data_IF_850724183882
#
_entry.id   IF_850724183882
#
_cell.length_a   1.000
_cell.length_b   1.000
_cell.length_c   1.000
_cell.angle_alpha   90.00
_cell.angle_beta   90.00
_cell.angle_gamma   90.00
#
_symmetry.space_group_name_H-M   'P 1'
#
loop_
_entity.id
_entity.type
_entity.pdbx_description
1 polymer ?
#
# COMPACT_ATOMS: atom_id res chain seq x y z
N UNK A 1 -10.70 -2.81 24.64
CA UNK A 1 -9.83 -1.98 25.90
C UNK A 1 -9.09 -1.49 25.28
N UNK A 2 -8.99 -0.90 25.05
CA UNK A 2 -7.29 0.52 24.51
C UNK A 2 -6.83 1.04 26.12
N UNK A 3 -5.69 0.42 26.11
CA UNK A 3 -4.87 1.18 27.20
C UNK A 3 -3.85 1.82 26.33
N UNK A 4 -3.94 3.28 26.63
CA UNK A 4 -2.58 4.06 26.16
C UNK A 4 -1.47 4.03 27.19
N UNK A 5 0.12 3.94 26.95
CA UNK A 5 1.34 3.68 27.52
C UNK A 5 1.89 4.62 27.25
N UNK A 6 2.18 6.20 28.04
CA UNK A 6 3.19 7.06 27.46
C UNK A 6 4.28 6.29 28.71
N UNK A 7 5.30 6.37 27.60
CA UNK A 7 6.64 6.08 28.04
C UNK A 7 7.62 6.87 27.77
N UNK A 8 8.37 7.62 28.12
CA UNK A 8 9.60 8.77 28.21
C UNK A 8 10.69 7.98 28.57
N UNK A 9 11.65 7.12 28.13
CA UNK A 9 12.55 6.77 28.19
C UNK A 9 14.06 8.02 28.40
N UNK A 10 14.79 8.11 29.32
CA UNK A 10 16.32 8.26 29.16
C UNK A 10 17.36 7.84 30.21
N UNK A 11 18.58 7.82 29.70
CA UNK A 11 19.50 7.14 29.74
C UNK A 11 20.37 7.23 31.24
N UNK A 12 19.56 8.81 31.73
CA UNK A 12 20.25 9.71 32.47
C UNK A 12 20.03 9.49 33.93
N UNK A 13 20.03 9.39 35.59
CA UNK A 13 19.39 9.61 36.39
C UNK A 13 19.38 11.41 36.71
N UNK A 14 18.55 12.06 36.34
CA UNK A 14 18.09 13.48 36.58
C UNK A 14 17.60 14.48 35.72
N UNK A 15 16.14 14.46 36.36
CA UNK A 15 15.37 15.32 34.94
C UNK A 15 14.44 14.20 33.63
N UNK A 16 13.45 13.27 34.74
CA UNK A 16 12.72 12.51 33.65
C UNK A 16 11.80 13.71 32.85
N UNK A 17 11.98 13.56 31.80
CA UNK A 17 11.20 14.08 30.58
C UNK A 17 9.80 13.49 30.33
N UNK A 18 8.45 13.80 31.85
CA UNK A 18 7.36 13.03 31.73
C UNK A 18 6.60 14.64 31.34
N UNK A 19 5.45 14.42 30.42
CA UNK A 19 4.98 15.21 30.08
C UNK A 19 3.98 15.55 31.27
N UNK A 20 3.64 17.22 31.47
CA UNK A 20 3.08 17.22 32.90
C UNK A 20 1.87 17.65 32.86
N UNK A 21 1.25 18.26 31.50
CA UNK A 21 -0.25 18.13 31.18
C UNK A 21 -0.25 18.10 29.60
N UNK A 22 -1.30 18.11 29.22
CA UNK A 22 -1.54 18.15 28.07
C UNK A 22 -3.43 18.84 28.03
N UNK A 23 -3.23 19.73 26.92
CA UNK A 23 -4.68 20.58 26.66
C UNK A 23 -5.23 19.96 25.49
N UNK A 24 -6.62 19.54 25.69
CA UNK A 24 -7.05 19.30 24.34
C UNK A 24 -8.83 20.43 24.00
N UNK A 25 -8.82 20.76 22.81
CA UNK A 25 -9.85 21.72 22.90
C UNK A 25 -10.33 21.44 21.26
N UNK A 26 -11.36 21.29 20.82
CA UNK A 26 -11.92 21.39 18.96
C UNK A 26 -11.67 20.37 18.72
N UNK A 27 -11.46 19.09 19.15
CA UNK A 27 -11.31 18.06 18.43
C UNK A 27 -11.89 16.60 19.03
N UNK A 28 -12.58 15.89 18.29
CA UNK A 28 -13.41 14.63 18.17
C UNK A 28 -14.41 14.92 19.84
N UNK A 29 -14.18 14.57 20.67
CA UNK A 29 -15.31 14.34 22.35
C UNK A 29 -14.49 15.74 22.95
N UNK A 30 -13.34 16.46 22.30
CA UNK A 30 -13.30 18.11 23.34
C UNK A 30 -13.71 18.69 22.25
N UNK A 31 -15.08 19.20 23.21
CA UNK A 31 -15.82 20.63 22.59
C UNK A 31 -14.86 21.83 22.56
N UNK A 32 -15.28 22.46 21.94
CA UNK A 32 -15.21 24.21 22.09
C UNK A 32 -16.29 24.68 22.51
N UNK A 33 -15.87 26.21 23.92
CA UNK A 33 -14.88 26.89 23.48
C UNK A 33 -13.84 26.17 24.40
N UNK A 34 -14.09 25.55 24.99
CA UNK A 34 -13.57 25.18 26.77
C UNK A 34 -12.58 24.04 26.91
N UNK A 35 -11.01 24.84 26.81
CA UNK A 35 -10.08 23.42 26.68
C UNK A 35 -10.13 22.50 27.95
N UNK A 36 -10.00 21.11 27.82
CA UNK A 36 -9.99 20.15 29.08
C UNK A 36 -8.16 19.95 28.99
N UNK A 37 -7.89 20.10 30.74
CA UNK A 37 -6.73 20.22 30.38
C UNK A 37 -6.38 18.56 31.65
N UNK A 38 -5.98 17.64 30.97
CA UNK A 38 -5.14 16.14 31.21
C UNK A 38 -3.50 16.70 31.98
N UNK A 39 -3.69 16.31 33.58
CA UNK A 39 -2.40 16.46 34.22
C UNK A 39 -1.86 15.20 34.13
N UNK A 40 -0.48 15.16 33.64
CA UNK A 40 0.33 13.91 33.25
C UNK A 40 1.28 13.54 34.18
N UNK A 41 1.79 14.47 35.28
CA UNK A 41 2.95 14.73 36.13
C UNK A 41 3.69 13.39 36.71
N UNK A 42 3.05 12.43 36.77
CA UNK A 42 3.19 11.08 37.22
C UNK A 42 4.19 10.09 35.87
N UNK A 43 5.12 9.36 36.71
CA UNK A 43 5.77 8.56 35.79
C UNK A 43 4.82 7.93 34.70
N UNK A 44 3.93 7.00 35.75
CA UNK A 44 3.16 6.23 34.55
C UNK A 44 1.01 6.93 34.71
N UNK A 45 0.65 7.06 33.94
CA UNK A 45 -0.93 7.62 33.82
C UNK A 45 -1.63 6.85 33.17
N UNK A 46 -2.62 6.78 33.90
CA UNK A 46 -3.86 5.49 33.26
C UNK A 46 -4.74 6.67 32.98
N UNK A 47 -5.37 6.92 31.36
CA UNK A 47 -6.74 7.13 31.26
C UNK A 47 -7.46 6.26 30.79
N UNK A 48 -8.28 6.29 31.44
CA UNK A 48 -9.87 4.79 31.37
C UNK A 48 -11.26 5.98 31.52
N UNK A 49 -12.20 5.41 30.94
CA UNK A 49 -13.71 5.84 30.17
C UNK A 49 -14.44 5.06 29.29
N UNK A 50 -15.58 5.37 28.83
CA UNK A 50 -16.86 4.34 27.83
C UNK A 50 -15.99 4.79 26.63
N UNK A 51 -16.61 3.82 25.92
CA UNK A 51 -16.49 4.61 24.70
C UNK A 51 -16.88 5.50 23.76
N UNK A 52 -15.98 6.42 23.13
CA UNK A 52 -16.27 7.74 22.23
C UNK A 52 -15.69 8.80 23.40
N UNK A 53 -15.12 8.64 24.62
CA UNK A 53 -14.84 9.94 25.34
C UNK A 53 -12.82 10.37 25.13
N UNK A 54 -13.08 9.90 24.08
CA UNK A 54 -11.71 10.57 23.48
C UNK A 54 -10.23 10.17 24.07
N UNK A 55 -10.16 9.23 24.07
CA UNK A 55 -8.92 8.39 24.95
C UNK A 55 -8.01 8.29 23.39
N UNK A 56 -8.93 7.28 22.59
CA UNK A 56 -7.96 7.59 21.12
C UNK A 56 -7.33 9.20 20.84
N UNK A 57 -8.51 9.70 20.60
CA UNK A 57 -8.05 11.13 20.23
C UNK A 57 -6.65 11.88 20.81
N UNK A 58 -7.11 11.75 22.33
CA UNK A 58 -5.31 11.76 23.08
C UNK A 58 -4.18 11.46 22.77
N UNK A 59 -3.89 10.12 22.12
CA UNK A 59 -2.97 9.43 21.89
C UNK A 59 -2.31 9.50 20.25
N UNK A 60 -3.65 9.78 19.68
CA UNK A 60 -3.27 10.45 17.98
C UNK A 60 -2.42 11.74 18.11
N UNK A 61 -3.23 12.75 19.08
CA UNK A 61 -2.65 14.08 19.17
C UNK A 61 -1.14 14.06 19.34
N UNK A 62 -0.99 12.97 20.23
CA UNK A 62 0.45 12.82 20.97
C UNK A 62 1.28 11.65 19.91
N UNK A 63 0.92 11.59 18.89
CA UNK A 63 1.13 10.64 17.56
C UNK A 63 1.79 11.79 16.87
N UNK A 64 1.07 12.93 16.82
CA UNK A 64 1.27 13.73 15.42
C UNK A 64 0.83 15.22 16.22
N UNK A 65 1.60 15.82 16.73
CA UNK A 65 1.36 16.81 17.50
C UNK A 65 1.07 18.13 16.31
N UNK A 66 1.62 18.15 14.90
CA UNK A 66 1.74 19.47 14.26
C UNK A 66 0.53 19.40 12.94
N UNK A 67 -0.63 18.07 13.46
CA UNK A 67 -1.64 17.84 12.13
C UNK A 67 -2.76 19.37 12.56
N UNK A 68 -3.36 19.66 11.39
CA UNK A 68 -3.99 21.00 11.43
C UNK A 68 -5.44 20.85 12.23
N UNK A 69 -6.04 19.67 12.74
CA UNK A 69 -6.83 19.30 13.78
C UNK A 69 -6.82 19.49 15.14
N UNK A 70 -4.78 19.48 15.25
CA UNK A 70 -4.98 19.96 16.60
C UNK A 70 -4.32 21.19 17.02
N UNK A 71 -4.51 22.07 16.21
CA UNK A 71 -4.32 23.86 16.14
C UNK A 71 -4.41 24.48 17.56
N UNK A 72 -5.35 23.46 18.26
CA UNK A 72 -5.91 24.30 19.74
C UNK A 72 -5.20 23.11 20.62
N UNK A 73 -5.09 22.49 20.58
CA UNK A 73 -4.21 21.51 21.39
C UNK A 73 -2.85 21.67 21.68
N UNK A 74 -2.24 21.35 23.23
CA UNK A 74 -0.94 21.93 23.08
C UNK A 74 -0.44 20.56 24.66
N UNK A 75 0.58 20.57 24.78
CA UNK A 75 1.28 20.04 25.98
C UNK A 75 2.41 20.69 26.63
N UNK A 76 2.80 20.02 27.80
CA UNK A 76 4.03 21.02 28.60
C UNK A 76 4.91 19.74 29.02
N UNK A 77 6.12 20.24 28.86
CA UNK A 77 7.41 19.26 28.99
C UNK A 77 7.94 19.55 30.29
N UNK A 78 8.89 19.63 31.09
CA UNK A 78 9.51 19.82 32.38
C UNK A 78 10.67 20.74 32.17
N UNK A 79 10.67 20.88 31.25
CA UNK A 79 12.48 21.57 30.65
C UNK A 79 11.87 21.58 28.57
N UNK A 80 12.74 22.61 28.37
CA UNK A 80 13.19 23.11 26.33
C UNK A 80 13.48 21.96 25.98
N UNK A 81 14.10 20.90 26.48
CA UNK A 81 14.66 19.99 25.73
C UNK A 81 13.55 18.73 24.77
N UNK A 82 14.32 18.69 23.81
CA UNK A 82 13.71 18.27 22.55
C UNK A 82 13.80 16.70 23.08
N UNK A 83 12.76 16.26 23.64
CA UNK A 83 12.17 14.60 23.69
C UNK A 83 11.21 14.04 22.69
N UNK A 84 11.35 12.84 22.16
CA UNK A 84 10.66 11.97 21.53
C UNK A 84 9.51 11.02 21.86
N UNK A 85 8.51 11.48 21.30
CA UNK A 85 6.78 10.31 21.77
C UNK A 85 6.78 9.76 21.44
N UNK A 86 6.93 8.31 21.75
CA UNK A 86 6.51 7.35 21.42
C UNK A 86 5.01 6.90 21.60
N UNK A 87 4.21 6.68 20.49
CA UNK A 87 2.80 6.02 21.14
C UNK A 87 2.44 4.93 20.50
N UNK A 88 1.98 4.17 20.98
CA UNK A 88 1.86 2.78 20.71
C UNK A 88 0.08 2.78 20.67
N UNK A 89 -0.58 2.62 19.44
CA UNK A 89 -2.05 2.69 19.60
C UNK A 89 -2.47 1.67 18.28
N UNK A 90 -3.79 1.68 18.06
CA UNK A 90 -4.00 0.95 16.91
C UNK A 90 -3.12 1.60 15.18
N UNK A 91 -3.28 2.98 15.36
CA UNK A 91 -2.62 3.30 14.40
C UNK A 91 -1.18 2.75 13.82
N UNK A 92 -0.39 3.14 15.29
CA UNK A 92 0.89 2.33 14.95
C UNK A 92 1.02 1.11 14.66
N UNK A 93 0.17 0.26 15.40
CA UNK A 93 -0.02 -1.22 14.76
C UNK A 93 -0.11 -1.86 13.37
N UNK A 94 -0.95 -0.88 13.16
CA UNK A 94 -2.08 -1.23 11.31
C UNK A 94 -0.36 -0.95 10.40
N UNK A 95 0.23 0.29 10.82
CA UNK A 95 0.87 1.05 9.89
C UNK A 95 2.22 0.06 10.43
N UNK A 96 2.86 -0.90 11.52
CA UNK A 96 4.29 -1.46 11.46
C UNK A 96 3.76 -3.04 11.29
N UNK A 97 2.79 -3.60 11.62
CA UNK A 97 2.17 -5.13 11.68
C UNK A 97 1.39 -5.60 10.66
N UNK A 98 1.54 -5.51 9.50
CA UNK A 98 0.69 -6.05 8.58
C UNK A 98 1.07 -7.64 8.76
N UNK A 99 -0.07 -8.41 8.78
CA UNK A 99 -0.66 -9.60 8.23
C UNK A 99 0.27 -9.71 6.79
N UNK A 100 1.21 -10.48 6.84
CA UNK A 100 2.35 -11.54 5.45
C UNK A 100 1.03 -11.70 5.16
N UNK A 101 1.09 -12.69 3.66
CA UNK A 101 0.33 -13.57 2.93
C UNK A 101 0.32 -15.34 4.03
N UNK A 102 1.86 -15.26 4.98
CA UNK A 102 1.16 -16.06 5.83
C UNK A 102 0.70 -15.92 7.18
N UNK A 103 -0.30 -17.02 7.40
CA UNK A 103 -0.62 -16.42 9.09
C UNK A 103 0.13 -17.25 10.02
N UNK A 104 0.38 -16.19 11.40
CA UNK A 104 1.48 -16.03 11.56
C UNK A 104 2.94 -15.36 11.52
N UNK A 105 3.12 -15.12 9.93
CA UNK A 105 4.08 -14.59 9.99
C UNK A 105 3.89 -12.48 9.96
N UNK A 106 4.68 -12.14 10.85
CA UNK A 106 4.43 -10.37 11.22
C UNK A 106 5.90 -9.60 10.76
N UNK A 107 5.45 -9.19 9.78
CA UNK A 107 6.31 -7.92 9.25
C UNK A 107 6.54 -7.20 9.79
N UNK A 108 7.49 -6.41 10.24
CA UNK A 108 7.63 -5.64 11.43
C UNK A 108 7.94 -4.04 10.71
N UNK A 109 7.91 -3.23 10.88
CA UNK A 109 7.96 -1.60 10.53
C UNK A 109 7.48 -1.02 9.33
N UNK A 110 7.03 -0.03 9.21
CA UNK A 110 6.42 0.65 7.81
C UNK A 110 7.41 0.73 6.77
N UNK A 111 8.67 0.36 6.70
CA UNK A 111 9.73 1.18 5.66
C UNK A 111 9.72 -1.14 5.10
N UNK A 112 9.15 -1.60 5.90
CA UNK A 112 9.49 -2.87 5.47
C UNK A 112 7.91 -3.40 4.49
N UNK A 113 6.75 -2.94 5.54
CA UNK A 113 5.44 -3.13 4.85
C UNK A 113 5.26 -2.77 3.39
N UNK A 114 5.71 -1.25 3.59
CA UNK A 114 5.74 -0.37 1.87
C UNK A 114 6.81 -1.52 1.14
N UNK A 115 7.83 -2.18 1.64
CA UNK A 115 8.34 -2.74 0.29
C UNK A 115 8.15 -4.30 0.36
N UNK A 116 7.07 -4.72 0.46
CA UNK A 116 6.81 -5.87 0.37
C UNK A 116 5.43 -5.35 -0.45
N UNK A 117 4.67 -4.46 0.09
CA UNK A 117 3.58 -4.12 -1.21
C UNK A 117 4.23 -3.66 -2.77
N UNK A 118 5.36 -2.55 -2.79
CA UNK A 118 6.09 -2.39 -3.74
C UNK A 118 6.74 -4.01 -4.63
N UNK A 119 6.73 -4.95 -4.08
CA UNK A 119 7.28 -6.34 -4.35
C UNK A 119 6.01 -6.92 -5.04
N UNK A 120 4.93 -7.32 -4.60
CA UNK A 120 3.74 -7.71 -5.00
C UNK A 120 2.76 -6.67 -5.85
N UNK A 121 3.01 -5.99 -5.68
CA UNK A 121 2.42 -5.28 -7.09
C UNK A 121 3.62 -4.96 -8.34
N UNK A 122 4.82 -5.07 -8.37
CA UNK A 122 5.92 -5.52 -9.31
C UNK A 122 5.47 -6.93 -10.11
N UNK A 123 5.38 -8.03 -8.98
CA UNK A 123 4.58 -9.07 -9.50
C UNK A 123 3.82 -9.41 -10.45
N UNK A 124 2.61 -8.78 -9.58
CA UNK A 124 1.28 -8.74 -10.46
C UNK A 124 1.54 -8.55 -11.72
N UNK A 125 2.04 -7.45 -12.31
CA UNK A 125 2.41 -6.65 -13.56
C UNK A 125 3.73 -7.53 -14.18
N UNK A 126 4.21 -7.78 -13.74
CA UNK A 126 4.88 -9.21 -14.72
C UNK A 126 4.14 -10.39 -14.92
N UNK A 127 3.27 -10.81 -14.10
CA UNK A 127 2.50 -12.20 -14.85
C UNK A 127 1.38 -11.21 -15.29
N UNK A 128 0.83 -10.06 -15.39
CA UNK A 128 0.25 -9.49 -16.49
C UNK A 128 0.77 -9.53 -17.82
N UNK A 129 1.87 -8.61 -18.06
CA UNK A 129 2.78 -8.44 -19.30
C UNK A 129 3.01 -9.91 -19.83
N UNK A 130 3.34 -11.20 -18.88
CA UNK A 130 3.80 -12.14 -19.66
C UNK A 130 2.38 -12.86 -20.09
N UNK A 131 0.92 -13.17 -19.78
CA UNK A 131 -0.53 -13.36 -19.89
C UNK A 131 -0.66 -12.57 -21.39
N UNK A 132 -0.14 -11.32 -21.62
CA UNK A 132 -0.31 -10.64 -22.70
C UNK A 132 0.59 -10.83 -23.96
N UNK A 133 2.00 -11.35 -23.76
CA UNK A 133 3.13 -11.77 -24.62
C UNK A 133 2.21 -12.99 -24.80
N UNK A 134 2.06 -14.01 -23.60
CA UNK A 134 2.02 -15.54 -24.77
C UNK A 134 0.62 -15.58 -25.35
N UNK A 135 -0.12 -14.38 -25.22
CA UNK A 135 -1.77 -14.67 -26.02
C UNK A 135 -1.24 -13.50 -27.60
N UNK A 136 -0.51 -12.91 -27.50
CA UNK A 136 0.23 -11.98 -28.73
C UNK A 136 1.32 -13.01 -29.34
N UNK A 137 1.90 -13.92 -29.18
CA UNK A 137 2.75 -14.88 -29.77
C UNK A 137 1.65 -16.11 -30.05
N UNK A 138 0.56 -16.61 -29.52
CA UNK A 138 -0.49 -17.48 -30.15
C UNK A 138 -1.34 -16.83 -31.39
N UNK A 139 -1.38 -15.22 -31.13
CA UNK A 139 -2.00 -14.92 -32.40
C UNK A 139 -1.14 -14.41 -33.80
N UNK A 140 0.03 -14.36 -32.96
CA UNK A 140 1.30 -14.57 -34.52
C UNK A 140 1.43 -15.77 -34.86
N UNK A 141 1.60 -16.50 -34.16
CA UNK A 141 1.96 -18.19 -34.76
C UNK A 141 0.53 -18.66 -35.68
N UNK A 142 -0.94 -18.42 -35.08
CA UNK A 142 -1.98 -18.47 -36.08
C UNK A 142 -2.03 -17.87 -37.18
N UNK A 143 -1.63 -16.86 -37.44
CA UNK A 143 -1.14 -15.42 -38.62
C UNK A 143 -0.63 -15.99 -39.52
N UNK A 144 0.77 -16.74 -38.96
CA UNK A 144 1.71 -17.27 -39.79
C UNK A 144 1.07 -19.03 -40.41
N UNK A 145 0.50 -19.75 -39.70
CA UNK A 145 -0.30 -20.82 -40.30
C UNK A 145 -1.18 -20.12 -41.40
N UNK A 146 -1.66 -19.43 -41.58
CA UNK A 146 -2.99 -19.52 -42.11
C UNK A 146 -2.55 -18.24 -43.55
N UNK A 147 -1.63 -18.20 -43.18
CA UNK A 147 -0.38 -16.96 -44.44
C UNK A 147 0.10 -18.16 -45.32
N UNK A 148 0.76 -19.08 -44.63
CA UNK A 148 1.47 -20.15 -45.29
C UNK A 148 0.08 -21.08 -45.77
N UNK A 149 -0.91 -21.72 -45.71
CA UNK A 149 -1.86 -22.44 -45.91
C UNK A 149 -2.54 -21.91 -47.19
N UNK A 150 -2.60 -20.47 -46.71
CA UNK A 150 -3.46 -19.48 -48.57
C UNK A 150 -1.99 -19.02 -49.49
N UNK A 151 -0.76 -19.42 -48.70
CA UNK A 151 0.03 -19.17 -50.05
C UNK A 151 0.52 -20.66 -50.92
N UNK A 152 0.07 -21.67 -50.10
CA UNK A 152 0.51 -23.23 -50.43
C UNK A 152 -1.10 -23.24 -51.34
N UNK A 153 -1.99 -22.50 -51.15
CA UNK A 153 -3.64 -22.86 -51.56
C UNK A 153 -3.56 -22.65 -52.69
N UNK A 154 -3.23 -20.73 -53.15
CA UNK A 154 -2.84 -19.94 -54.42
C UNK A 154 -1.96 -20.54 -55.40
N UNK A 155 -0.64 -21.25 -54.58
CA UNK A 155 0.13 -21.99 -55.81
C UNK A 155 -0.44 -23.28 -56.20
N UNK A 156 -0.71 -23.68 -55.63
CA UNK A 156 -2.20 -25.30 -56.09
C UNK A 156 -2.64 -24.62 -56.98
N UNK A 157 -3.73 -23.75 -57.27
CA UNK A 157 -4.26 -23.30 -57.94
C UNK A 157 -3.91 -22.34 -59.32
N UNK A 158 -2.82 -22.00 -59.03
CA UNK A 158 -1.86 -21.84 -60.31
C UNK A 158 -1.18 -22.65 -61.10
N UNK A 159 -0.75 -23.45 -60.51
CA UNK A 159 -0.06 -24.69 -61.10
C UNK A 159 -1.04 -25.41 -61.76
N UNK A 160 -2.77 -25.74 -61.51
CA UNK A 160 -3.48 -26.41 -62.05
C UNK A 160 -3.71 -25.65 -63.35
N UNK A 161 -3.82 -24.31 -63.35
CA UNK A 161 -3.95 -23.28 -64.32
C UNK A 161 -2.97 -23.04 -65.28
N UNK A 162 -2.24 -23.49 -65.05
CA UNK A 162 -1.14 -23.30 -66.23
C UNK A 162 -1.02 -24.74 -66.92
N UNK A 163 -1.69 -25.76 -66.16
CA UNK A 163 -1.48 -26.83 -66.69
C UNK A 163 -2.67 -27.36 -67.85
N UNK A 164 -4.13 -26.07 -67.22
CA UNK A 164 -5.02 -26.55 -68.31
C UNK A 164 -5.13 -25.70 -69.28
N UNK A 165 -3.84 -24.78 -69.21
CA UNK A 165 -3.38 -23.65 -70.03
C UNK A 165 -2.56 -24.58 -71.67
N UNK A 166 -1.77 -25.30 -70.87
CA UNK A 166 -0.51 -26.11 -71.53
C UNK A 166 -1.36 -27.14 -72.37
N UNK A 167 -2.53 -27.56 -71.92
CA UNK A 167 -3.42 -28.50 -72.53
C UNK A 167 -3.78 -28.07 -73.62
N UNK A 168 -4.16 -27.33 -73.69
CA UNK A 168 -5.31 -26.07 -74.95
C UNK A 168 -4.01 -25.74 -76.06
N UNK A 169 -2.89 -25.24 -75.77
CA UNK A 169 -2.28 -24.88 -76.88
C UNK A 169 -1.74 -26.06 -77.00
N UNK A 170 -1.80 -26.74 -76.87
CA UNK A 170 -0.72 -28.21 -77.50
C UNK A 170 -2.07 -28.44 -78.48
N UNK A 171 -3.69 -28.39 -78.08
CA UNK A 171 -4.54 -28.48 -79.01
C UNK A 171 -4.80 -27.50 -80.42
N UNK A 172 -4.11 -26.56 -80.37
CA UNK A 172 -3.93 -24.92 -81.44
C UNK A 172 -3.55 -25.42 -82.71
N UNK A 173 -2.39 -26.17 -82.28
CA UNK A 173 -1.12 -25.78 -83.44
C UNK A 173 -1.47 -27.35 -84.29
N UNK A 174 -2.44 -27.88 -84.40
CA UNK A 174 -2.94 -29.01 -85.36
C UNK A 174 -4.17 -28.57 -86.65
N UNK A 175 -3.63 -27.32 -87.24
CA UNK A 175 -3.88 -26.92 -88.18
C UNK A 175 -3.24 -26.56 -89.23
#
# INVERSE_FOLDING_TARGET
FNKLYILASNLGLQDLGMIESISMQGVASFQDPTPVSLNTNKKIVLFYGHNGTGKSTVARYLQDTTHNNYSHCSYVLPNAQDYQILVYNTDFVEKNFSQGSFEGVFTLGETNVTAEQAINTAKAEIEKLEKQRTQKQTLNGQHKEKETTQEKAIQAKCFETKHMHDKKGFCRNNY
#
